data_IF_386298825395
#
_entry.id   IF_386298825395
#
_cell.length_a   1.000
_cell.length_b   1.000
_cell.length_c   1.000
_cell.angle_alpha   90.00
_cell.angle_beta   90.00
_cell.angle_gamma   90.00
#
_symmetry.space_group_name_H-M   'P 1'
#
loop_
_entity.id
_entity.type
_entity.pdbx_description
1 polymer ?
#
# COMPACT_ATOMS: atom_id res chain seq x y z
N UNK A 1 -15.54 -15.22 16.42
CA UNK A 1 -15.70 -13.64 15.70
C UNK A 1 -15.48 -12.99 14.75
N UNK A 2 -15.71 -11.85 14.33
CA UNK A 2 -15.46 -11.27 13.51
C UNK A 2 -14.42 -10.34 13.91
N UNK A 3 -13.34 -10.11 12.85
CA UNK A 3 -12.30 -8.94 13.06
C UNK A 3 -11.86 -8.28 11.61
N UNK A 4 -11.89 -6.92 11.95
CA UNK A 4 -11.96 -5.42 10.76
C UNK A 4 -10.91 -5.08 10.79
N UNK A 5 -9.98 -5.33 9.87
CA UNK A 5 -8.59 -4.38 9.74
C UNK A 5 -8.68 -3.49 8.79
N UNK A 6 -8.21 -2.17 9.32
CA UNK A 6 -8.19 -0.93 8.52
C UNK A 6 -6.74 -0.74 7.86
N UNK A 7 -6.33 -1.03 6.66
CA UNK A 7 -5.02 -0.59 6.41
C UNK A 7 -4.52 0.73 5.42
N UNK A 8 -3.92 1.13 5.99
CA UNK A 8 -3.51 2.75 5.00
C UNK A 8 -2.12 2.26 3.88
N UNK A 9 -2.45 2.23 2.77
CA UNK A 9 -1.12 2.29 1.93
C UNK A 9 -0.47 3.46 1.23
N UNK A 10 -0.97 4.84 1.73
CA UNK A 10 -0.61 5.78 1.22
C UNK A 10 1.01 6.35 1.90
N UNK A 11 2.01 7.48 0.52
CA UNK A 11 2.88 7.92 1.50
C UNK A 11 2.21 8.87 2.59
N UNK A 12 3.28 8.31 3.65
CA UNK A 12 2.73 9.70 4.92
C UNK A 12 3.33 10.82 4.62
N UNK A 13 4.10 11.42 4.18
CA UNK A 13 4.83 12.55 3.90
C UNK A 13 3.72 13.29 3.11
N UNK A 14 3.06 12.90 2.20
CA UNK A 14 1.80 13.91 1.30
C UNK A 14 0.81 14.23 2.34
N UNK A 15 1.11 13.99 3.71
CA UNK A 15 -0.29 14.40 4.78
C UNK A 15 0.39 15.80 5.30
N UNK A 16 1.99 15.97 5.42
CA UNK A 16 2.26 17.24 5.36
C UNK A 16 2.72 18.07 4.86
N UNK A 17 2.82 17.42 3.10
CA UNK A 17 3.57 18.60 2.07
C UNK A 17 2.14 17.74 1.17
N UNK A 18 1.54 18.70 0.55
CA UNK A 18 0.64 18.74 -0.24
C UNK A 18 1.06 18.56 -2.17
N UNK A 19 2.08 19.01 -2.38
CA UNK A 19 3.03 19.15 -3.17
C UNK A 19 3.53 17.53 -3.39
N UNK A 20 3.31 16.29 -2.48
CA UNK A 20 4.03 15.11 -2.31
C UNK A 20 3.27 14.46 -2.95
N UNK A 21 3.03 13.32 -3.89
CA UNK A 21 1.14 12.53 -4.04
C UNK A 21 1.64 11.48 -3.24
N UNK A 22 0.61 11.02 -2.51
CA UNK A 22 0.25 9.76 -1.96
C UNK A 22 0.94 8.27 -2.38
N UNK A 23 1.21 8.05 -3.77
CA UNK A 23 2.35 7.31 -4.27
C UNK A 23 3.95 7.62 -4.33
N UNK A 24 4.36 8.87 -3.65
CA UNK A 24 5.22 8.92 -4.19
C UNK A 24 6.19 8.36 -3.73
N UNK A 25 6.06 7.40 -2.93
CA UNK A 25 7.62 6.65 -2.06
C UNK A 25 7.66 5.08 -2.92
N UNK A 26 6.67 4.87 -3.87
CA UNK A 26 7.24 3.74 -4.99
C UNK A 26 7.69 4.23 -5.70
N UNK A 27 8.49 5.65 -5.59
CA UNK A 27 9.35 5.73 -6.89
C UNK A 27 10.82 5.12 -6.63
N UNK A 28 11.22 4.53 -5.32
CA UNK A 28 12.30 4.47 -4.40
C UNK A 28 12.33 2.94 -4.92
N UNK A 29 13.80 2.19 -4.92
CA UNK A 29 13.80 0.76 -4.79
C UNK A 29 13.36 0.48 -3.11
N UNK A 30 14.06 -0.12 -3.07
CA UNK A 30 14.25 -0.78 -1.80
C UNK A 30 15.37 -0.46 -0.49
N UNK A 31 16.80 -0.53 -1.49
CA UNK A 31 17.92 0.14 -1.30
C UNK A 31 17.84 1.48 -0.22
N UNK A 32 17.49 2.50 -1.48
CA UNK A 32 16.86 3.71 -1.28
C UNK A 32 15.89 3.62 -0.19
N UNK A 33 15.07 3.07 -0.39
CA UNK A 33 14.07 3.39 0.74
C UNK A 33 14.71 3.11 2.33
N UNK A 34 15.52 2.32 2.45
CA UNK A 34 16.22 1.87 3.68
C UNK A 34 16.90 2.99 4.44
N UNK A 35 17.51 3.91 2.91
CA UNK A 35 17.82 4.95 4.08
C UNK A 35 16.96 6.46 4.19
N UNK A 36 15.88 6.61 3.31
CA UNK A 36 14.72 7.33 3.74
C UNK A 36 13.92 7.20 4.70
N UNK A 37 13.20 5.70 4.79
CA UNK A 37 12.18 5.41 6.13
C UNK A 37 13.50 5.04 7.29
N UNK A 38 13.78 6.54 8.37
CA UNK A 38 14.15 6.30 9.29
C UNK A 38 13.43 5.83 10.42
N UNK A 39 13.69 5.43 11.66
CA UNK A 39 12.91 4.53 12.75
C UNK A 39 11.90 5.69 13.26
N UNK A 40 11.83 6.64 13.00
CA UNK A 40 11.27 7.92 13.55
C UNK A 40 9.77 7.29 13.49
N UNK A 41 9.47 7.38 12.37
CA UNK A 41 8.03 7.08 11.50
C UNK A 41 8.33 6.29 10.37
N UNK A 42 8.44 4.56 10.84
CA UNK A 42 8.48 3.79 9.51
C UNK A 42 6.88 3.52 8.77
N UNK A 43 7.38 3.54 7.53
CA UNK A 43 6.55 3.46 6.73
C UNK A 43 5.90 1.99 5.62
N UNK A 44 4.95 1.03 5.92
CA UNK A 44 4.84 0.04 5.05
C UNK A 44 4.58 0.14 3.57
N UNK A 45 5.73 -0.29 3.10
CA UNK A 45 5.33 -0.10 1.28
C UNK A 45 4.19 -0.73 0.54
N UNK A 46 4.26 -2.38 1.74
CA UNK A 46 2.94 -3.23 1.09
C UNK A 46 1.81 -2.62 0.20
N UNK A 47 1.24 -3.46 -1.09
CA UNK A 47 0.10 -3.24 -1.31
C UNK A 47 -0.91 -3.92 -0.93
N UNK A 48 -1.77 -3.60 -1.64
CA UNK A 48 -3.00 -4.95 -0.66
C UNK A 48 -3.09 -6.29 -1.42
N UNK A 49 -2.80 -6.84 -2.61
CA UNK A 49 -2.50 -8.00 -2.69
C UNK A 49 -1.37 -8.70 -1.98
N UNK A 50 0.13 -7.67 -1.39
CA UNK A 50 0.46 -8.91 -0.56
C UNK A 50 -0.04 -8.73 0.88
N UNK A 51 -0.84 -7.95 1.06
CA UNK A 51 -1.65 -8.54 2.05
C UNK A 51 -2.67 -9.54 2.28
N UNK A 52 -3.65 -9.60 0.75
CA UNK A 52 -4.09 -10.69 0.59
C UNK A 52 -2.98 -12.01 0.73
N UNK A 53 -2.27 -12.14 -0.07
CA UNK A 53 -1.26 -12.88 -0.26
C UNK A 53 -0.42 -14.10 1.74
N UNK A 54 -0.91 -12.48 2.72
CA UNK A 54 -0.38 -12.54 3.85
C UNK A 54 -0.80 -13.68 4.36
N UNK A 55 -2.65 -13.58 4.08
CA UNK A 55 -3.57 -13.82 4.88
C UNK A 55 -3.79 -15.46 4.36
N UNK A 56 -3.66 -15.81 2.86
CA UNK A 56 -3.83 -16.87 2.23
C UNK A 56 -2.44 -17.97 3.08
N UNK A 57 -1.25 -17.16 2.79
CA UNK A 57 -0.25 -18.02 3.27
C UNK A 57 -0.37 -18.98 4.55
N UNK A 58 -1.49 -17.31 5.89
CA UNK A 58 -1.89 -17.86 7.16
C UNK A 58 -3.03 -18.69 7.06
N UNK A 59 -3.70 -19.15 6.36
CA UNK A 59 -4.89 -20.09 6.23
C UNK A 59 -6.13 -19.17 6.79
N UNK A 60 -6.09 -17.86 6.79
CA UNK A 60 -6.91 -16.75 7.15
C UNK A 60 -7.89 -16.40 6.36
N UNK A 61 -9.14 -17.19 6.28
CA UNK A 61 -10.30 -16.87 5.29
C UNK A 61 -10.48 -15.01 5.72
N UNK A 62 -10.59 -14.65 4.22
CA UNK A 62 -11.32 -13.30 4.10
C UNK A 62 -12.79 -13.28 3.61
N UNK A 63 -13.51 -12.48 4.75
CA UNK A 63 -15.08 -12.68 3.90
C UNK A 63 -15.52 -11.73 3.35
N UNK A 64 -15.02 -10.02 3.74
CA UNK A 64 -15.51 -8.91 3.04
C UNK A 64 -14.37 -8.36 2.72
N UNK A 65 -14.10 -7.62 1.34
CA UNK A 65 -12.98 -6.48 1.67
C UNK A 65 -13.12 -5.49 0.80
N UNK A 66 -13.07 -4.15 1.48
CA UNK A 66 -13.49 -2.92 1.30
C UNK A 66 -12.49 -2.02 0.81
N UNK A 67 -12.14 -1.54 -0.29
CA UNK A 67 -11.38 -1.02 -1.02
C UNK A 67 -11.68 0.70 -1.54
N UNK A 68 -10.37 1.31 -1.28
CA UNK A 68 -10.40 2.69 -1.91
C UNK A 68 -9.37 2.45 -3.05
N UNK A 69 -9.89 2.76 -4.58
CA UNK A 69 -9.31 2.82 -5.69
C UNK A 69 -8.38 3.86 -6.04
N UNK A 70 -8.15 4.44 -5.31
CA UNK A 70 -7.04 5.48 -5.64
C UNK A 70 -7.11 6.41 -7.13
N UNK A 71 -5.98 7.08 -7.21
CA UNK A 71 -6.11 7.97 -8.37
C UNK A 71 -5.09 7.03 -9.41
N UNK A 72 -5.85 6.40 -10.48
CA UNK A 72 -4.35 5.94 -11.34
C UNK A 72 -4.17 6.90 -12.37
N UNK A 73 -4.38 8.14 -12.37
CA UNK A 73 -3.78 9.00 -13.10
C UNK A 73 -2.72 9.84 -12.61
N UNK A 74 -2.78 9.71 -11.27
CA UNK A 74 -1.83 10.34 -10.65
C UNK A 74 -0.94 9.43 -10.36
N UNK A 75 -0.79 8.04 -10.12
CA UNK A 75 -0.07 6.94 -9.85
C UNK A 75 0.67 6.88 -11.12
N UNK A 76 0.04 7.10 -12.55
CA UNK A 76 0.83 7.48 -13.41
C UNK A 76 1.71 8.46 -13.80
N UNK A 77 1.88 9.23 -13.09
CA UNK A 77 2.81 10.58 -13.09
C UNK A 77 3.60 10.44 -12.40
N UNK A 78 3.92 9.13 -11.57
CA UNK A 78 5.20 8.56 -10.90
C UNK A 78 5.89 7.80 -11.87
N UNK A 79 7.06 8.03 -11.54
CA UNK A 79 8.08 7.03 -12.02
C UNK A 79 8.40 6.06 -11.05
N UNK A 80 7.69 5.11 -11.06
CA UNK A 80 7.76 3.74 -10.31
C UNK A 80 8.90 3.00 -10.28
N UNK A 81 9.78 2.67 -9.23
CA UNK A 81 10.70 1.91 -9.28
C UNK A 81 10.19 0.24 -9.62
N UNK A 82 10.76 -0.19 -10.57
CA UNK A 82 11.11 -1.51 -11.00
C UNK A 82 11.04 -2.94 -9.81
N UNK A 83 10.54 -2.43 -8.73
CA UNK A 83 10.78 -3.05 -7.74
C UNK A 83 8.70 -3.56 -7.70
N UNK A 84 8.35 -2.33 -8.12
CA UNK A 84 6.99 -1.91 -8.35
C UNK A 84 5.85 -2.70 -9.30
N UNK A 85 6.87 -2.90 -10.48
CA UNK A 85 6.22 -3.20 -11.84
C UNK A 85 5.57 -4.31 -12.11
N UNK A 86 6.23 -5.44 -11.11
CA UNK A 86 5.46 -6.66 -11.13
C UNK A 86 3.54 -6.42 -10.78
N UNK A 87 3.75 -5.51 -9.95
CA UNK A 87 1.57 -5.34 -9.28
C UNK A 87 1.16 -4.81 -10.35
N UNK A 88 0.05 -4.74 -10.04
CA UNK A 88 -0.72 -4.28 -11.59
C UNK A 88 -1.03 -2.47 -11.46
N UNK A 89 -1.65 -1.54 -12.57
CA UNK A 89 -1.25 -0.36 -11.86
C UNK A 89 -2.52 -0.35 -10.85
N UNK A 90 -3.85 -1.22 -10.86
CA UNK A 90 -4.72 -0.86 -10.17
C UNK A 90 -4.28 -1.31 -8.67
N UNK A 91 -3.73 -2.29 -8.84
CA UNK A 91 -3.07 -3.07 -7.23
C UNK A 91 -2.20 -1.71 -6.61
N UNK A 92 -1.61 -1.18 -7.41
CA UNK A 92 -0.56 -0.11 -6.67
C UNK A 92 -1.76 1.23 -6.61
N UNK A 93 -2.68 1.13 -7.15
CA UNK A 93 -3.55 2.81 -6.73
C UNK A 93 -4.13 3.11 -5.92
N UNK A 94 -4.19 1.45 -5.27
CA UNK A 94 -5.29 1.43 -4.06
C UNK A 94 -4.43 2.20 -2.75
N UNK A 95 -5.03 3.38 -2.22
CA UNK A 95 -4.80 3.87 -0.76
C UNK A 95 -5.15 3.37 -0.17
N UNK A 96 -6.52 2.48 0.21
CA UNK A 96 -7.15 2.28 1.71
C UNK A 96 -7.80 1.09 1.66
N UNK A 97 -7.79 0.06 2.05
CA UNK A 97 -8.24 -1.08 2.54
C UNK A 97 -8.94 -1.47 4.10
N UNK A 98 -9.64 -1.94 4.08
CA UNK A 98 -10.83 -3.03 5.19
C UNK A 98 -10.86 -4.21 4.49
N UNK A 99 -10.35 -5.16 5.20
CA UNK A 99 -10.09 -6.67 5.35
C UNK A 99 -10.92 -6.89 6.16
N UNK A 100 -12.17 -7.55 6.11
CA UNK A 100 -12.59 -8.43 7.08
C UNK A 100 -12.69 -10.00 6.95
N UNK A 101 -12.54 -10.86 8.63
CA UNK A 101 -12.05 -12.31 8.63
C UNK A 101 -12.96 -12.65 9.73
N UNK A 102 -13.71 -13.72 9.59
CA UNK A 102 -14.32 -14.25 10.06
C UNK A 102 -13.53 -15.54 10.83
N UNK A 103 -13.59 -15.70 12.23
CA UNK A 103 -13.36 -17.06 13.02
C UNK A 103 -14.24 -17.74 13.23
#
# INVERSE_FOLDING_TARGET
GIQSHFIDMTDHFAHFDKSISVYHFLRFSHSKWKWIDNSVQPMNRFRFSDYLKIYTELSIPVSEKILRDGNLKELKQQKISVHFQKYSPKDLAITHARIVTVK
#
